data_IF_546122825280
#
_entry.id   IF_546122825280
#
_cell.length_a   1.000
_cell.length_b   1.000
_cell.length_c   1.000
_cell.angle_alpha   90.00
_cell.angle_beta   90.00
_cell.angle_gamma   90.00
#
_symmetry.space_group_name_H-M   'P 1'
#
loop_
_entity.id
_entity.type
_entity.pdbx_description
1 polymer ?
#
# COMPACT_ATOMS: atom_id res chain seq x y z
N UNK A 1 -143.84 44.94 10.42
CA UNK A 1 -143.22 43.96 8.42
C UNK A 1 -141.58 44.67 8.36
N UNK A 2 -140.60 43.35 8.42
CA UNK A 2 -140.19 42.77 9.00
C UNK A 2 -138.54 42.17 9.78
N UNK A 3 -138.37 41.66 10.25
CA UNK A 3 -136.98 41.37 10.60
C UNK A 3 -136.40 40.39 10.59
N UNK A 4 -135.03 40.82 10.07
CA UNK A 4 -133.89 39.86 9.17
C UNK A 4 -132.56 39.79 10.04
N UNK A 5 -132.44 38.76 10.61
CA UNK A 5 -131.48 38.06 11.32
C UNK A 5 -129.83 37.97 10.53
N UNK A 6 -128.96 38.83 11.09
CA UNK A 6 -127.51 39.27 10.48
C UNK A 6 -126.43 38.54 11.06
N UNK A 7 -126.70 37.76 12.49
CA UNK A 7 -125.92 37.22 13.35
C UNK A 7 -125.24 36.14 12.92
N UNK A 8 -125.63 35.16 12.49
CA UNK A 8 -125.00 33.94 11.65
C UNK A 8 -124.49 33.98 10.72
N UNK A 9 -123.71 34.70 9.79
CA UNK A 9 -123.31 34.73 8.95
C UNK A 9 -121.64 35.11 9.02
N UNK A 10 -121.45 35.81 10.69
CA UNK A 10 -120.11 36.49 11.09
C UNK A 10 -119.21 35.23 11.46
N UNK A 11 -119.86 34.21 12.51
CA UNK A 11 -118.80 32.83 12.81
C UNK A 11 -118.93 31.92 11.99
N UNK A 12 -119.49 31.63 10.60
CA UNK A 12 -119.39 30.68 9.72
C UNK A 12 -118.16 30.93 8.84
N UNK A 13 -117.70 32.02 8.58
CA UNK A 13 -117.24 33.22 7.86
C UNK A 13 -115.53 33.27 8.70
N UNK A 14 -115.67 33.25 9.90
CA UNK A 14 -114.30 32.70 10.87
C UNK A 14 -113.66 31.61 10.77
N UNK A 15 -114.99 30.55 10.89
CA UNK A 15 -114.57 29.27 10.90
C UNK A 15 -113.43 28.57 9.81
N UNK A 16 -114.44 28.95 8.45
CA UNK A 16 -114.07 28.84 7.24
C UNK A 16 -112.76 29.56 6.92
N UNK A 17 -112.47 30.62 7.25
CA UNK A 17 -110.98 31.40 7.39
C UNK A 17 -110.15 31.13 8.38
N UNK A 18 -110.15 29.94 9.89
CA UNK A 18 -109.54 29.36 10.48
C UNK A 18 -109.28 28.02 9.94
N UNK A 19 -109.62 27.42 9.39
CA UNK A 19 -109.80 25.94 8.51
C UNK A 19 -108.30 25.89 7.41
N UNK A 20 -109.48 27.43 6.83
CA UNK A 20 -108.53 27.61 5.71
C UNK A 20 -106.97 27.61 6.26
N UNK A 21 -106.63 28.49 7.07
CA UNK A 21 -105.64 29.26 6.92
C UNK A 21 -104.99 27.57 7.87
N UNK A 22 -105.26 26.83 8.66
CA UNK A 22 -104.79 26.01 8.87
C UNK A 22 -104.36 24.98 8.17
N UNK A 23 -105.53 24.81 6.78
CA UNK A 23 -104.98 24.20 5.50
C UNK A 23 -103.71 24.58 5.32
N UNK A 24 -103.87 25.53 4.96
CA UNK A 24 -102.41 26.48 4.18
C UNK A 24 -101.03 26.31 5.07
N UNK A 25 -101.19 26.66 6.34
CA UNK A 25 -100.19 26.15 7.07
C UNK A 25 -99.25 24.66 6.94
N UNK A 26 -100.67 23.71 7.11
CA UNK A 26 -100.25 22.18 6.96
C UNK A 26 -100.02 22.02 5.78
N UNK A 27 -100.59 22.52 4.01
CA UNK A 27 -99.47 22.27 3.03
C UNK A 27 -97.78 23.20 3.06
N UNK A 28 -97.66 24.29 3.98
CA UNK A 28 -96.19 25.06 4.26
C UNK A 28 -95.56 24.07 4.64
N UNK A 29 -95.95 23.37 5.90
CA UNK A 29 -94.93 22.68 7.09
C UNK A 29 -94.70 21.48 6.04
N UNK A 30 -95.61 20.65 5.09
CA UNK A 30 -95.44 19.49 4.27
C UNK A 30 -94.11 19.65 3.15
N UNK A 31 -94.47 21.10 2.65
CA UNK A 31 -93.64 21.49 1.86
C UNK A 31 -91.90 21.49 2.23
N UNK A 32 -92.17 22.56 3.84
CA UNK A 32 -91.05 22.48 4.59
C UNK A 32 -90.22 20.92 4.59
N UNK A 33 -91.07 19.96 4.85
CA UNK A 33 -90.64 18.65 5.67
C UNK A 33 -90.09 18.28 4.07
N UNK A 34 -90.74 18.33 3.17
CA UNK A 34 -90.04 17.89 1.82
C UNK A 34 -88.62 18.56 1.58
N UNK A 35 -88.70 20.18 1.63
CA UNK A 35 -87.59 20.42 1.03
C UNK A 35 -86.33 19.95 2.11
N UNK A 36 -86.68 20.23 3.48
CA UNK A 36 -85.73 19.72 4.58
C UNK A 36 -84.67 18.07 4.17
N UNK A 37 -86.08 17.20 3.87
CA UNK A 37 -85.41 15.81 2.91
C UNK A 37 -84.21 15.76 2.50
N UNK A 38 -84.65 16.90 1.14
CA UNK A 38 -83.91 16.89 0.12
C UNK A 38 -82.46 17.09 0.57
N UNK A 39 -82.38 18.48 1.47
CA UNK A 39 -81.45 18.80 1.52
C UNK A 39 -80.24 18.12 3.09
N UNK A 40 -80.73 17.29 3.41
CA UNK A 40 -80.59 16.54 4.48
C UNK A 40 -79.72 15.35 3.21
N UNK A 41 -80.39 14.78 2.29
CA UNK A 41 -79.97 13.84 1.36
C UNK A 41 -78.65 14.17 0.20
N UNK A 42 -78.79 15.76 0.15
CA UNK A 42 -77.76 16.76 -0.36
C UNK A 42 -76.62 16.73 0.17
N UNK A 43 -76.47 17.17 1.81
CA UNK A 43 -75.68 16.97 3.13
C UNK A 43 -74.80 15.78 3.05
N UNK A 44 -75.91 14.88 3.20
CA UNK A 44 -75.35 13.65 3.05
C UNK A 44 -74.38 13.59 2.18
N UNK A 45 -74.48 13.29 1.08
CA UNK A 45 -73.85 13.06 -0.47
C UNK A 45 -72.94 14.02 -0.51
N UNK A 46 -72.36 15.13 -0.54
CA UNK A 46 -71.71 16.21 0.20
C UNK A 46 -70.69 15.69 1.34
N UNK A 47 -71.29 14.99 2.61
CA UNK A 47 -70.31 14.67 3.06
C UNK A 47 -69.47 13.07 3.00
N UNK A 48 -70.13 12.12 2.06
CA UNK A 48 -69.74 11.26 1.40
C UNK A 48 -68.35 11.57 0.70
N UNK A 49 -68.64 12.56 -0.75
CA UNK A 49 -67.47 13.59 -1.22
C UNK A 49 -66.24 13.85 -0.75
N UNK A 50 -66.72 14.16 0.54
CA UNK A 50 -65.94 15.20 1.19
C UNK A 50 -65.10 14.26 1.85
N UNK A 51 -65.20 13.12 2.77
CA UNK A 51 -64.25 12.04 2.79
C UNK A 51 -63.81 11.43 1.83
N UNK A 52 -64.61 10.99 1.04
CA UNK A 52 -63.52 10.58 -0.47
C UNK A 52 -62.38 11.49 -0.75
N UNK A 53 -62.62 12.57 -0.73
CA UNK A 53 -61.60 13.92 -1.49
C UNK A 53 -59.89 13.35 -0.05
N UNK A 54 -61.25 13.97 1.11
CA UNK A 54 -59.30 13.77 2.20
C UNK A 54 -58.91 12.34 2.01
N UNK A 55 -59.35 11.34 1.68
CA UNK A 55 -59.29 10.17 1.76
C UNK A 55 -57.90 9.91 0.24
N UNK A 56 -58.63 10.48 -1.14
CA UNK A 56 -57.87 10.63 -1.78
C UNK A 56 -56.48 11.91 -1.59
N UNK A 57 -56.75 12.81 -1.11
CA UNK A 57 -55.45 13.56 -0.45
C UNK A 57 -54.43 12.92 0.85
N UNK A 58 -54.76 12.39 1.22
CA UNK A 58 -53.93 11.16 2.11
C UNK A 58 -53.17 10.17 1.13
N UNK A 59 -53.75 9.53 -0.01
CA UNK A 59 -53.23 8.72 -0.89
C UNK A 59 -52.06 9.72 -1.68
N UNK A 60 -52.57 11.22 -2.19
CA UNK A 60 -51.54 11.67 -3.09
C UNK A 60 -50.22 11.74 -2.15
N UNK A 61 -50.31 12.29 -1.24
CA UNK A 61 -49.68 12.61 -0.40
C UNK A 61 -48.41 11.40 0.37
N UNK A 62 -48.97 10.38 0.31
CA UNK A 62 -48.61 8.98 1.18
C UNK A 62 -47.40 8.59 -0.65
N UNK A 63 -48.22 8.76 -2.05
CA UNK A 63 -47.57 8.79 -3.01
C UNK A 63 -46.47 9.45 -3.14
N UNK A 64 -46.57 10.77 -2.57
CA UNK A 64 -45.72 11.96 -2.73
C UNK A 64 -43.88 11.30 -1.90
N UNK A 65 -44.27 11.18 -0.53
CA UNK A 65 -43.71 10.57 0.44
C UNK A 65 -42.17 9.45 -0.50
N UNK A 66 -43.70 8.29 -0.74
CA UNK A 66 -42.89 7.30 -1.36
C UNK A 66 -42.23 7.59 -3.03
N UNK A 67 -42.43 8.37 -3.02
CA UNK A 67 -41.83 8.91 -4.51
C UNK A 67 -40.23 9.77 -3.92
N UNK A 68 -40.63 10.27 -3.34
CA UNK A 68 -39.18 11.27 -3.04
C UNK A 68 -38.01 9.95 -2.06
N UNK A 69 -38.92 8.71 -1.53
CA UNK A 69 -37.97 7.97 -0.85
C UNK A 69 -37.35 7.69 -2.21
N UNK A 70 -37.84 6.91 -3.40
CA UNK A 70 -37.49 5.96 -4.39
C UNK A 70 -36.94 7.28 -4.93
N UNK A 71 -36.96 8.35 -5.21
CA UNK A 71 -35.67 8.96 -6.04
C UNK A 71 -34.49 9.43 -5.14
N UNK A 72 -34.52 9.53 -3.79
CA UNK A 72 -33.28 9.26 -2.86
C UNK A 72 -32.30 7.87 -2.98
N UNK A 73 -33.21 6.81 -2.86
CA UNK A 73 -32.74 5.96 -2.72
C UNK A 73 -32.45 5.85 -4.65
N UNK A 74 -32.40 6.42 -5.52
CA UNK A 74 -32.12 6.02 -6.95
C UNK A 74 -30.57 6.88 -6.90
N UNK A 75 -30.66 7.76 -6.42
CA UNK A 75 -29.70 8.97 -6.85
C UNK A 75 -28.43 8.44 -5.35
N UNK A 76 -28.89 7.85 -4.59
CA UNK A 76 -27.57 7.00 -3.70
C UNK A 76 -26.84 5.77 -4.32
N UNK A 77 -27.69 4.92 -4.69
CA UNK A 77 -27.41 3.70 -5.65
C UNK A 77 -26.68 4.13 -6.46
N UNK A 78 -27.10 5.14 -7.28
CA UNK A 78 -26.69 5.25 -8.42
C UNK A 78 -24.90 5.83 -7.84
N UNK A 79 -24.93 6.52 -7.00
CA UNK A 79 -23.67 7.21 -6.65
C UNK A 79 -22.72 6.55 -6.18
N UNK A 80 -23.14 5.11 -5.37
CA UNK A 80 -22.07 4.08 -4.76
C UNK A 80 -21.80 3.49 -6.17
N UNK A 81 -22.67 3.25 -7.07
CA UNK A 81 -22.31 2.71 -8.55
C UNK A 81 -21.30 3.02 -9.13
N UNK A 82 -21.68 4.19 -8.86
CA UNK A 82 -20.52 5.28 -10.10
C UNK A 82 -19.04 5.05 -9.17
N UNK A 83 -18.79 5.31 -7.59
CA UNK A 83 -17.82 5.12 -7.05
C UNK A 83 -17.17 3.65 -7.41
N UNK A 84 -17.97 2.55 -7.32
CA UNK A 84 -17.69 1.19 -7.30
C UNK A 84 -17.31 1.15 -8.65
N UNK A 85 -17.64 1.73 -10.21
CA UNK A 85 -17.27 1.66 -11.42
C UNK A 85 -15.90 2.02 -11.41
N UNK A 86 -15.74 3.26 -10.74
CA UNK A 86 -14.67 4.14 -10.86
C UNK A 86 -12.95 3.51 -10.46
N UNK A 87 -13.76 2.84 -8.87
CA UNK A 87 -12.60 1.85 -8.58
C UNK A 87 -12.13 0.80 -9.39
N UNK A 88 -13.50 0.26 -9.79
CA UNK A 88 -13.12 -1.16 -10.50
C UNK A 88 -12.32 -0.86 -12.23
N UNK A 89 -12.61 0.60 -12.72
CA UNK A 89 -11.48 0.83 -13.74
C UNK A 89 -10.54 1.16 -13.18
N UNK A 90 -9.94 1.66 -12.35
CA UNK A 90 -8.84 2.06 -11.78
C UNK A 90 -7.84 0.71 -11.77
N UNK A 91 -8.58 -0.62 -11.00
CA UNK A 91 -8.00 -1.90 -10.63
C UNK A 91 -8.12 -2.65 -12.23
N UNK A 92 -8.33 -2.59 -13.35
CA UNK A 92 -8.63 -3.57 -14.51
C UNK A 92 -7.93 -2.55 -14.95
N UNK A 93 -7.34 -1.05 -15.18
CA UNK A 93 -6.59 -0.77 -15.63
C UNK A 93 -4.94 -0.40 -15.44
N UNK A 94 -5.23 -0.98 -13.79
CA UNK A 94 -3.68 -1.46 -12.96
C UNK A 94 -3.08 -2.74 -13.84
N UNK A 95 -4.51 -4.14 -13.54
CA UNK A 95 -3.87 -4.84 -14.12
C UNK A 95 -3.41 -5.07 -15.52
N UNK A 96 -3.95 -4.84 -16.45
CA UNK A 96 -3.21 -4.58 -17.88
C UNK A 96 -1.94 -3.60 -18.17
N UNK A 97 -1.63 -2.33 -16.44
CA UNK A 97 -0.19 -1.90 -16.67
C UNK A 97 0.73 -3.22 -16.17
N UNK A 98 0.31 -3.81 -14.89
CA UNK A 98 1.34 -4.20 -14.39
C UNK A 98 1.53 -5.68 -15.66
N UNK A 99 0.76 -6.10 -16.16
CA UNK A 99 0.78 -6.86 -16.92
C UNK A 99 1.84 -6.52 -17.83
N UNK A 100 1.83 -5.08 -18.03
CA UNK A 100 2.91 -4.86 -19.43
C UNK A 100 4.02 -4.24 -18.73
N UNK A 101 4.04 -3.60 -17.42
CA UNK A 101 5.68 -3.69 -16.52
C UNK A 101 6.35 -4.92 -16.55
N UNK A 102 5.24 -5.94 -15.92
CA UNK A 102 6.04 -7.30 -16.20
C UNK A 102 6.28 -8.02 -17.60
N UNK A 103 5.68 -7.87 -18.20
CA UNK A 103 5.90 -8.73 -19.60
C UNK A 103 7.30 -7.64 -20.40
N UNK A 104 7.18 -6.18 -20.17
CA UNK A 104 8.56 -5.66 -20.51
C UNK A 104 9.92 -6.01 -20.15
N UNK A 105 10.43 -6.58 -18.77
CA UNK A 105 11.34 -7.18 -18.39
C UNK A 105 11.74 -9.00 -18.88
N UNK A 106 10.29 -9.49 -18.84
CA UNK A 106 10.73 -10.81 -19.24
C UNK A 106 11.33 -10.85 -20.64
N UNK A 107 11.16 -9.82 -21.97
CA UNK A 107 11.51 -10.26 -23.38
C UNK A 107 13.19 -9.82 -23.38
N UNK A 108 13.13 -9.25 -22.73
CA UNK A 108 15.42 -9.29 -22.43
C UNK A 108 15.96 -10.36 -21.78
N UNK A 109 15.03 -11.23 -20.68
CA UNK A 109 15.57 -12.35 -19.90
C UNK A 109 15.45 -13.33 -20.97
N UNK A 110 14.14 -13.23 -21.56
CA UNK A 110 13.98 -14.94 -22.55
C UNK A 110 15.17 -14.77 -23.71
N UNK A 111 15.78 -13.66 -23.88
CA UNK A 111 16.78 -13.47 -25.07
C UNK A 111 17.73 -13.86 -24.70
N UNK A 112 18.39 -13.21 -23.04
CA UNK A 112 19.68 -13.55 -22.67
C UNK A 112 19.81 -15.31 -22.29
N UNK A 113 18.86 -15.51 -21.55
CA UNK A 113 18.59 -17.02 -21.75
C UNK A 113 19.22 -17.81 -22.93
N UNK A 114 18.23 -17.42 -24.27
CA UNK A 114 18.36 -17.87 -25.30
C UNK A 114 20.31 -17.83 -26.01
N UNK A 115 20.42 -16.31 -25.67
CA UNK A 115 22.36 -16.02 -25.78
C UNK A 115 22.41 -17.32 -25.40
N UNK A 116 23.06 -17.23 -23.86
CA UNK A 116 23.45 -18.25 -22.83
C UNK A 116 23.46 -19.57 -23.61
N UNK A 117 22.31 -20.11 -23.82
CA UNK A 117 22.37 -21.54 -24.04
C UNK A 117 22.70 -21.65 -25.10
N UNK A 118 22.72 -20.95 -26.70
CA UNK A 118 23.64 -20.87 -27.73
C UNK A 118 25.47 -20.98 -27.55
N UNK A 119 25.96 -19.63 -26.66
CA UNK A 119 26.99 -19.50 -26.30
C UNK A 119 27.82 -20.92 -25.40
N UNK A 120 26.52 -21.74 -24.91
CA UNK A 120 26.57 -22.97 -24.10
C UNK A 120 26.94 -24.27 -24.91
N UNK A 121 26.15 -24.37 -26.10
CA UNK A 121 26.44 -24.99 -27.46
C UNK A 121 27.33 -24.81 -28.46
N UNK A 122 28.35 -23.93 -27.91
CA UNK A 122 29.36 -23.90 -29.10
C UNK A 122 30.76 -23.56 -28.15
N UNK A 123 30.74 -24.33 -27.09
CA UNK A 123 32.24 -24.05 -26.70
C UNK A 123 33.29 -25.09 -27.42
N UNK A 124 34.01 -24.57 -28.28
CA UNK A 124 34.93 -24.75 -28.68
C UNK A 124 35.94 -24.34 -28.08
N UNK A 125 37.30 -24.87 -28.22
CA UNK A 125 38.75 -24.59 -27.20
C UNK A 125 39.07 -23.13 -27.74
N UNK A 126 38.63 -22.75 -28.75
CA UNK A 126 39.82 -21.09 -29.09
C UNK A 126 38.68 -19.72 -28.92
N UNK A 127 37.49 -19.93 -28.27
CA UNK A 127 37.04 -18.43 -28.17
C UNK A 127 36.84 -18.10 -26.28
N UNK A 128 37.90 -18.09 -25.43
CA UNK A 128 38.05 -18.12 -24.14
C UNK A 128 37.45 -16.61 -23.71
N UNK A 129 38.51 -15.63 -24.54
CA UNK A 129 38.28 -14.43 -24.25
C UNK A 129 37.21 -13.81 -24.34
N UNK A 130 36.56 -13.61 -25.77
CA UNK A 130 35.78 -13.32 -26.34
C UNK A 130 34.14 -13.79 -25.85
N UNK A 131 33.94 -14.94 -25.69
CA UNK A 131 32.97 -15.52 -24.94
C UNK A 131 32.79 -14.98 -23.61
N UNK A 132 33.65 -15.28 -22.61
CA UNK A 132 33.66 -14.62 -21.52
C UNK A 132 33.27 -13.18 -21.34
N UNK A 133 33.51 -12.17 -22.44
CA UNK A 133 33.29 -10.56 -21.82
C UNK A 133 30.87 -10.54 -22.12
N UNK A 134 31.18 -11.78 -23.70
CA UNK A 134 29.53 -11.69 -23.92
C UNK A 134 29.05 -12.20 -22.67
N UNK A 135 29.20 -13.49 -22.28
CA UNK A 135 28.44 -13.92 -20.93
C UNK A 135 28.28 -13.20 -19.65
N UNK A 136 29.22 -12.11 -19.35
CA UNK A 136 29.39 -11.46 -18.67
C UNK A 136 28.73 -10.08 -18.79
N UNK A 137 28.15 -9.66 -20.44
CA UNK A 137 27.43 -8.69 -20.64
C UNK A 137 25.97 -9.26 -20.76
N UNK A 138 25.54 -10.59 -20.72
CA UNK A 138 24.43 -11.00 -20.95
C UNK A 138 23.86 -11.51 -19.43
N UNK A 139 24.66 -11.93 -18.77
CA UNK A 139 24.60 -12.76 -17.08
C UNK A 139 24.59 -10.62 -16.88
N UNK A 140 24.76 -9.65 -16.81
CA UNK A 140 24.30 -8.45 -16.82
C UNK A 140 23.05 -7.90 -16.86
N UNK A 141 22.45 -8.31 -18.07
CA UNK A 141 21.51 -8.11 -19.08
C UNK A 141 20.15 -8.63 -18.02
N UNK A 142 20.63 -9.96 -17.47
CA UNK A 142 19.82 -10.59 -16.85
C UNK A 142 19.67 -10.46 -15.56
N UNK A 143 21.11 -10.38 -15.08
CA UNK A 143 20.52 -9.37 -13.41
C UNK A 143 19.81 -8.15 -13.16
N UNK A 144 20.32 -6.98 -14.09
CA UNK A 144 19.15 -5.87 -14.27
C UNK A 144 17.99 -6.14 -14.12
N UNK A 145 17.14 -7.24 -14.99
CA UNK A 145 15.87 -7.29 -15.41
C UNK A 145 14.89 -8.15 -14.32
N UNK A 146 15.64 -9.01 -13.57
CA UNK A 146 15.64 -9.66 -12.41
C UNK A 146 15.62 -8.81 -11.05
N UNK A 147 16.34 -7.76 -10.83
CA UNK A 147 16.95 -6.82 -10.04
C UNK A 147 14.49 -5.86 -10.23
N UNK A 148 15.02 -5.58 -11.76
CA UNK A 148 13.37 -4.63 -12.10
C UNK A 148 12.57 -5.17 -11.93
N UNK A 149 12.20 -6.81 -12.09
CA UNK A 149 10.96 -7.56 -11.45
C UNK A 149 10.50 -7.72 -10.05
N UNK A 150 11.72 -8.16 -9.29
CA UNK A 150 11.83 -8.00 -7.67
C UNK A 150 11.32 -6.74 -7.45
N UNK A 151 11.95 -5.47 -7.92
CA UNK A 151 11.68 -4.12 -7.31
C UNK A 151 9.87 -3.90 -7.30
N UNK A 152 9.06 -4.11 -8.49
CA UNK A 152 8.25 -3.86 -9.51
C UNK A 152 7.47 -5.11 -8.67
N UNK A 153 7.64 -5.76 -8.25
CA UNK A 153 6.85 -6.95 -7.09
C UNK A 153 6.68 -6.94 -5.96
N UNK A 154 7.97 -5.93 -5.13
CA UNK A 154 8.02 -5.63 -3.68
C UNK A 154 6.83 -4.39 -4.10
N UNK A 155 7.05 -3.02 -4.67
CA UNK A 155 6.20 -2.14 -5.02
C UNK A 155 4.96 -2.47 -4.43
N UNK A 156 4.34 -4.05 -5.60
CA UNK A 156 2.87 -4.30 -5.60
C UNK A 156 2.80 -5.15 -4.55
N UNK A 157 3.29 -5.39 -3.37
CA UNK A 157 3.30 -6.43 -2.43
C UNK A 157 3.07 -5.33 -1.27
N UNK A 158 3.29 -4.09 -1.40
CA UNK A 158 4.03 -3.10 -0.01
C UNK A 158 2.50 -2.16 -0.43
N UNK A 159 2.06 -2.16 -1.56
CA UNK A 159 0.69 -1.53 -2.29
C UNK A 159 -0.40 -2.04 -1.49
N UNK A 160 -0.38 -3.19 -1.74
CA UNK A 160 -1.54 -4.32 -1.65
C UNK A 160 -1.53 -4.71 0.40
N UNK A 161 -0.20 -4.52 0.70
CA UNK A 161 -0.22 -4.20 2.02
C UNK A 161 -0.79 -3.26 3.02
N UNK A 162 -0.14 -2.05 2.33
CA UNK A 162 -0.89 -0.40 3.06
C UNK A 162 -2.26 -0.68 2.88
N UNK A 163 -3.04 -1.30 1.58
CA UNK A 163 -4.47 -1.01 0.90
C UNK A 163 -5.22 -2.07 2.01
N UNK A 164 -4.90 -3.20 2.40
CA UNK A 164 -5.13 -4.15 3.56
C UNK A 164 -5.25 -3.56 4.61
N UNK A 165 -4.46 -2.57 5.26
CA UNK A 165 -4.05 -2.21 6.10
C UNK A 165 -2.94 -3.35 7.51
N UNK A 166 -2.41 -4.32 6.50
CA UNK A 166 -1.50 -5.19 7.06
C UNK A 166 -0.08 -4.69 7.60
N UNK A 167 0.14 -3.92 7.49
CA UNK A 167 1.61 -3.31 7.69
C UNK A 167 1.56 -2.68 9.19
N UNK A 168 2.80 -3.53 9.86
CA UNK A 168 3.48 -3.41 11.29
C UNK A 168 4.78 -3.04 11.22
N UNK A 169 4.84 -1.43 11.74
CA UNK A 169 6.07 -0.91 11.44
C UNK A 169 7.22 -1.08 12.58
N UNK A 170 8.34 -1.64 12.27
CA UNK A 170 9.11 -1.52 13.47
C UNK A 170 9.64 -0.53 14.09
N UNK A 171 8.85 0.52 14.74
CA UNK A 171 9.30 1.36 15.01
C UNK A 171 10.55 1.72 16.26
N UNK A 172 11.66 2.73 16.00
CA UNK A 172 12.58 2.20 17.27
C UNK A 172 13.79 3.37 17.18
N UNK A 173 13.97 3.74 18.11
CA UNK A 173 15.15 5.03 17.91
C UNK A 173 16.15 5.01 16.94
N UNK A 174 16.48 5.90 15.80
CA UNK A 174 16.98 5.77 14.78
C UNK A 174 17.59 6.85 14.09
N UNK A 175 18.72 7.25 13.93
CA UNK A 175 19.76 8.56 13.22
C UNK A 175 19.11 7.94 11.71
N UNK A 176 18.44 9.45 11.60
CA UNK A 176 17.86 9.95 10.30
C UNK A 176 18.62 9.52 8.70
N UNK A 177 19.85 10.00 9.61
CA UNK A 177 21.86 10.08 8.29
C UNK A 177 21.45 9.15 8.33
N UNK A 178 21.76 7.60 8.74
CA UNK A 178 21.95 6.57 8.67
C UNK A 178 20.95 5.69 7.43
N UNK A 179 19.72 6.65 7.09
CA UNK A 179 18.84 5.61 6.42
C UNK A 179 18.68 6.78 5.46
N UNK A 180 19.05 7.78 5.05
CA UNK A 180 19.22 8.60 4.03
C UNK A 180 20.37 9.02 3.22
N UNK A 181 21.77 7.90 4.26
CA UNK A 181 23.03 7.55 3.53
C UNK A 181 22.73 6.23 2.40
N UNK A 182 22.27 5.35 3.20
CA UNK A 182 21.37 3.89 2.66
C UNK A 182 20.94 4.40 1.23
N UNK A 183 19.67 5.13 1.49
CA UNK A 183 18.93 5.43 0.13
C UNK A 183 19.80 6.01 -1.07
N UNK A 184 20.45 7.22 -0.59
CA UNK A 184 21.82 7.99 -1.03
C UNK A 184 22.43 6.67 -2.07
N UNK A 185 22.98 5.43 -1.14
CA UNK A 185 23.78 4.09 -1.89
C UNK A 185 22.66 3.72 -3.02
N UNK A 186 21.77 3.60 -2.10
CA UNK A 186 20.83 2.47 -3.33
C UNK A 186 20.73 3.33 -4.74
N UNK A 187 20.88 4.90 -4.98
CA UNK A 187 20.31 5.54 -6.14
C UNK A 187 21.60 5.81 -6.63
N UNK A 188 22.53 6.28 -6.19
CA UNK A 188 24.32 6.41 -6.73
C UNK A 188 24.51 5.85 -7.63
N UNK A 189 24.77 4.68 -8.29
CA UNK A 189 25.01 4.10 -9.57
C UNK A 189 24.27 4.86 -11.06
N UNK A 190 22.55 4.82 -10.84
CA UNK A 190 21.94 5.56 -11.52
C UNK A 190 22.42 7.49 -11.51
N UNK A 191 22.28 7.74 -10.66
CA UNK A 191 22.70 9.32 -10.88
C UNK A 191 23.96 9.54 -11.45
N UNK A 192 24.86 8.82 -11.12
CA UNK A 192 26.47 8.62 -11.95
C UNK A 192 26.03 7.94 -13.28
N UNK A 193 25.85 6.96 -14.09
CA UNK A 193 25.23 6.64 -14.76
C UNK A 193 25.01 8.00 -15.77
N UNK A 194 23.64 8.41 -14.99
CA UNK A 194 23.18 9.24 -15.92
C UNK A 194 24.09 10.77 -15.96
N UNK A 195 25.35 11.12 -15.18
CA UNK A 195 26.31 12.07 -14.93
C UNK A 195 25.52 13.46 -14.36
N UNK A 196 24.41 13.29 -13.43
CA UNK A 196 23.94 13.75 -12.65
C UNK A 196 24.55 14.23 -11.16
N UNK A 197 24.56 15.26 -10.71
CA UNK A 197 25.18 16.10 -9.44
C UNK A 197 24.02 15.93 -8.22
N UNK A 198 24.61 15.12 -6.97
CA UNK A 198 24.02 14.85 -6.10
C UNK A 198 24.41 16.14 -4.64
N UNK A 199 23.92 16.83 -4.59
CA UNK A 199 24.17 17.57 -3.05
C UNK A 199 23.29 17.42 -1.92
N UNK A 200 24.29 17.55 -1.19
CA UNK A 200 23.75 16.35 0.14
C UNK A 200 23.74 17.71 1.34
N UNK A 201 22.99 17.68 2.27
CA UNK A 201 23.50 19.26 3.07
C UNK A 201 22.43 18.31 4.30
N UNK A 202 23.37 17.84 5.62
CA UNK A 202 23.02 17.97 7.05
C UNK A 202 23.34 18.30 7.99
N UNK A 203 22.59 18.65 8.99
CA UNK A 203 23.12 19.56 10.43
C UNK A 203 24.11 18.80 10.84
N UNK A 204 24.83 19.02 11.50
CA UNK A 204 26.12 18.72 12.01
C UNK A 204 25.29 18.17 13.56
N UNK A 205 24.06 18.40 14.37
CA UNK A 205 23.72 17.76 15.15
C UNK A 205 22.96 16.57 14.55
N UNK A 206 23.37 15.55 15.34
CA UNK A 206 22.27 14.37 15.00
C UNK A 206 20.66 14.58 15.00
N UNK A 207 20.10 14.07 13.80
CA UNK A 207 18.79 13.94 14.02
C UNK A 207 18.30 12.76 14.53
N UNK A 208 17.76 12.35 15.29
CA UNK A 208 16.93 11.34 15.97
C UNK A 208 15.43 11.02 16.00
N UNK A 209 15.03 10.26 15.68
CA UNK A 209 13.65 9.79 15.10
C UNK A 209 13.26 8.70 15.66
N UNK A 210 11.83 8.52 16.32
CA UNK A 210 11.32 7.01 16.38
C UNK A 210 10.74 6.57 14.87
N UNK A 211 11.30 5.53 14.59
CA UNK A 211 10.86 4.92 13.50
C UNK A 211 11.63 3.68 12.79
N UNK A 212 10.62 3.16 11.65
CA UNK A 212 11.04 1.49 10.64
C UNK A 212 12.42 2.22 9.65
N UNK A 213 13.62 1.84 10.14
CA UNK A 213 14.51 2.10 9.69
C UNK A 213 14.77 1.82 7.98
N UNK A 214 14.07 0.77 7.83
CA UNK A 214 13.87 0.15 6.48
C UNK A 214 12.66 0.29 5.13
N UNK A 215 11.31 0.57 6.34
CA UNK A 215 10.52 1.45 5.63
C UNK A 215 10.60 3.07 5.51
N UNK A 216 11.64 4.02 5.88
CA UNK A 216 12.31 5.15 5.82
C UNK A 216 13.44 4.88 4.96
N UNK A 217 14.18 4.20 4.80
CA UNK A 217 15.26 3.98 3.80
C UNK A 217 14.73 4.01 2.50
N UNK A 218 13.37 3.02 2.25
CA UNK A 218 12.63 3.04 1.13
C UNK A 218 12.04 4.23 0.67
N UNK A 219 11.49 5.03 2.08
CA UNK A 219 10.78 6.39 1.38
C UNK A 219 11.82 7.33 0.67
N UNK A 220 12.94 7.48 1.39
CA UNK A 220 13.71 8.24 0.43
C UNK A 220 14.62 8.04 -0.39
N UNK A 221 14.95 6.62 -0.90
CA UNK A 221 15.17 6.10 -2.31
C UNK A 221 14.14 6.02 -3.25
N UNK A 222 13.04 6.08 -2.86
CA UNK A 222 11.88 6.18 -3.77
C UNK A 222 11.54 7.91 -4.11
N UNK A 223 11.55 8.71 -3.32
CA UNK A 223 11.98 10.36 -3.76
C UNK A 223 13.03 10.36 -4.37
N UNK A 224 14.16 9.99 -4.16
CA UNK A 224 16.04 10.85 -4.57
C UNK A 224 16.02 9.24 -5.63
N UNK A 225 14.83 8.65 -6.44
CA UNK A 225 14.99 7.74 -7.41
C UNK A 225 14.03 8.29 -7.95
N UNK A 226 12.78 9.01 -8.01
CA UNK A 226 11.80 9.90 -9.05
C UNK A 226 12.75 11.32 -9.16
N UNK A 227 13.39 11.80 -7.85
CA UNK A 227 14.74 13.13 -8.20
C UNK A 227 15.67 12.68 -9.98
N UNK A 228 15.86 11.54 -9.61
CA UNK A 228 17.29 11.13 -10.57
C UNK A 228 16.29 10.36 -12.26
N UNK A 229 15.44 10.12 -12.00
CA UNK A 229 14.31 9.79 -13.20
C UNK A 229 14.17 11.21 -13.99
N UNK A 230 13.54 11.91 -13.25
CA UNK A 230 12.40 13.04 -14.08
C UNK A 230 13.53 14.08 -14.15
N UNK A 231 14.72 14.35 -13.60
CA UNK A 231 15.77 15.02 -13.93
C UNK A 231 16.53 14.42 -15.15
N UNK A 232 16.84 15.51 -15.96
CA UNK A 232 17.73 15.07 -17.33
C UNK A 232 18.93 14.85 -17.04
N UNK A 233 20.15 14.42 -18.04
CA UNK A 233 21.57 13.79 -17.67
C UNK A 233 22.12 15.05 -17.41
N UNK A 234 23.19 15.00 -16.45
CA UNK A 234 23.72 16.36 -16.15
C UNK A 234 22.94 17.30 -15.46
N UNK A 235 21.75 16.95 -15.09
CA UNK A 235 21.18 17.85 -14.10
C UNK A 235 21.38 17.43 -12.58
N UNK A 236 21.04 18.37 -11.69
CA UNK A 236 21.17 18.51 -10.28
C UNK A 236 20.15 18.28 -9.53
N UNK A 237 20.46 17.55 -8.44
CA UNK A 237 19.86 16.92 -6.64
C UNK A 237 19.84 17.61 -5.89
N UNK A 238 19.43 18.21 -5.38
CA UNK A 238 19.44 18.34 -3.63
C UNK A 238 18.61 17.58 -2.51
N UNK A 239 19.43 17.05 -1.54
CA UNK A 239 18.92 16.29 -0.24
C UNK A 239 19.13 16.96 0.55
N UNK A 240 18.41 17.90 1.64
CA UNK A 240 18.42 18.65 2.85
C UNK A 240 18.01 17.70 4.10
N UNK A 241 18.54 18.15 4.93
CA UNK A 241 17.67 17.44 5.95
C UNK A 241 18.03 18.36 7.34
N UNK A 242 16.84 19.02 7.98
CA UNK A 242 17.17 19.94 9.18
C UNK A 242 16.08 20.10 10.34
N UNK A 243 16.43 20.22 11.34
CA UNK A 243 15.36 20.59 12.33
C UNK A 243 14.89 21.48 12.35
N UNK A 244 13.10 21.34 12.53
CA UNK A 244 12.41 22.54 12.44
C UNK A 244 11.07 22.50 13.80
N UNK A 245 11.89 23.07 14.90
CA UNK A 245 11.23 22.67 16.37
C UNK A 245 11.24 21.40 16.96
N UNK A 246 10.21 20.86 16.64
CA UNK A 246 9.70 19.57 17.24
C UNK A 246 9.76 18.10 16.31
N UNK A 247 10.06 18.66 14.97
CA UNK A 247 9.97 17.69 13.20
C UNK A 247 11.39 17.66 13.14
N UNK A 248 11.67 16.82 11.98
CA UNK A 248 12.07 16.86 10.80
C UNK A 248 12.22 16.54 9.63
N UNK A 249 12.76 17.95 9.25
CA UNK A 249 12.54 17.95 7.68
C UNK A 249 13.44 17.42 6.77
N UNK A 250 12.98 17.03 5.61
CA UNK A 250 13.95 16.67 4.55
C UNK A 250 13.28 17.10 3.68
N UNK A 251 14.00 17.50 2.59
CA UNK A 251 13.90 17.85 1.96
C UNK A 251 14.71 17.26 0.08
N UNK A 252 13.91 16.96 -0.68
CA UNK A 252 14.54 16.40 -1.80
C UNK A 252 13.81 17.34 -3.67
N UNK A 253 14.61 18.03 -3.87
CA UNK A 253 14.91 19.06 -4.49
C UNK A 253 15.61 18.74 -6.16
N UNK A 254 14.52 18.64 -7.00
CA UNK A 254 15.37 18.56 -8.52
C UNK A 254 15.02 19.75 -9.32
N UNK A 255 15.84 19.86 -10.21
CA UNK A 255 15.89 21.12 -11.66
C UNK A 255 15.02 19.98 -12.63
N UNK A 256 14.16 18.84 -12.72
CA UNK A 256 13.98 18.36 -13.73
C UNK A 256 12.77 18.96 -14.62
N UNK A 257 11.82 17.94 -15.30
CA UNK A 257 11.00 18.24 -16.00
C UNK A 257 9.33 18.83 -15.25
N UNK A 258 9.13 19.07 -13.70
CA UNK A 258 8.64 19.44 -12.79
C UNK A 258 7.39 19.12 -12.88
N UNK A 259 5.94 19.60 -12.46
CA UNK A 259 4.89 18.58 -12.37
C UNK A 259 4.12 19.52 -12.88
N UNK A 260 2.85 19.48 -13.48
CA UNK A 260 1.79 20.18 -13.87
C UNK A 260 0.92 20.53 -12.86
N UNK A 261 0.64 21.96 -12.59
CA UNK A 261 -0.38 22.10 -11.34
C UNK A 261 -1.83 21.06 -11.15
N UNK A 262 -2.37 21.08 -11.78
CA UNK A 262 -3.41 19.80 -12.08
C UNK A 262 -3.02 18.87 -11.64
N UNK A 263 -1.73 18.38 -11.71
CA UNK A 263 -1.16 17.09 -11.46
C UNK A 263 -0.88 17.00 -9.72
N UNK A 264 -0.31 18.11 -9.39
CA UNK A 264 -0.04 18.32 -7.82
C UNK A 264 -1.37 17.46 -6.52
N UNK A 265 -2.32 17.79 -6.92
CA UNK A 265 -3.08 17.07 -5.98
C UNK A 265 -3.29 15.85 -5.61
N UNK A 266 -3.21 15.32 -7.19
CA UNK A 266 -3.15 13.62 -7.22
C UNK A 266 -2.35 12.77 -7.63
N UNK A 267 -0.51 13.70 -7.33
CA UNK A 267 0.76 12.87 -7.61
C UNK A 267 0.92 11.68 -6.59
N UNK A 268 0.19 11.23 -5.52
CA UNK A 268 0.02 10.99 -4.38
C UNK A 268 -0.81 9.53 -4.67
N UNK A 269 -1.88 9.90 -5.27
CA UNK A 269 -3.29 8.97 -5.65
C UNK A 269 -2.52 7.75 -6.16
N UNK A 270 -2.87 6.69 -5.96
CA UNK A 270 -2.60 5.29 -6.46
C UNK A 270 -2.50 4.95 -7.29
N UNK A 271 -1.92 4.73 -8.98
CA UNK A 271 -2.16 4.87 -10.16
C UNK A 271 -1.79 5.95 -10.98
N UNK A 272 -1.21 6.50 -10.18
CA UNK A 272 -0.90 8.46 -11.00
C UNK A 272 0.59 8.35 -11.81
N UNK A 273 0.51 8.79 -13.11
CA UNK A 273 1.01 9.05 -14.37
C UNK A 273 0.92 10.24 -14.47
N UNK A 274 2.19 10.90 -15.06
CA UNK A 274 2.36 12.11 -15.79
C UNK A 274 2.34 11.74 -17.29
N UNK A 275 2.05 12.69 -18.17
CA UNK A 275 1.87 12.38 -19.11
C UNK A 275 2.93 11.73 -20.10
N UNK A 276 3.01 10.62 -20.87
CA UNK A 276 3.82 9.75 -21.74
C UNK A 276 4.68 11.20 -22.47
N UNK A 277 5.86 11.64 -22.47
CA UNK A 277 6.44 12.00 -23.34
C UNK A 277 7.57 11.09 -24.24
N UNK A 278 7.03 11.17 -25.39
CA UNK A 278 7.71 10.40 -26.59
C UNK A 278 9.03 9.88 -26.71
N UNK A 279 10.05 10.58 -25.80
CA UNK A 279 11.19 10.06 -25.84
C UNK A 279 11.73 9.81 -24.31
N UNK A 280 10.47 9.48 -23.63
CA UNK A 280 11.42 8.80 -22.26
C UNK A 280 10.14 7.39 -21.85
N UNK A 281 10.68 5.69 -22.14
CA UNK A 281 10.25 4.68 -22.36
C UNK A 281 10.29 4.29 -20.50
N UNK A 282 10.77 4.82 -19.50
CA UNK A 282 11.21 4.45 -18.00
C UNK A 282 9.50 4.70 -17.45
N UNK A 283 8.48 4.63 -18.37
CA UNK A 283 7.46 4.63 -16.97
C UNK A 283 7.51 3.71 -15.64
N UNK A 284 6.75 4.08 -15.20
CA UNK A 284 6.76 3.28 -13.53
C UNK A 284 5.18 2.72 -12.92
N UNK A 285 5.06 2.18 -12.18
CA UNK A 285 3.60 2.01 -11.59
C UNK A 285 2.79 3.05 -11.10
N UNK A 286 2.89 3.78 -10.63
CA UNK A 286 2.41 5.22 -10.06
C UNK A 286 2.31 5.19 -8.67
N UNK A 287 3.25 3.80 -8.47
CA UNK A 287 2.93 3.33 -7.02
C UNK A 287 3.86 3.83 -5.79
N UNK A 288 5.11 4.52 -5.77
CA UNK A 288 5.59 5.17 -5.23
C UNK A 288 5.95 5.93 -4.48
N UNK A 289 5.00 6.93 -5.08
CA UNK A 289 4.58 8.42 -4.15
C UNK A 289 3.50 8.34 -3.53
N UNK A 290 2.52 6.99 -3.81
CA UNK A 290 1.79 6.65 -2.67
C UNK A 290 1.95 5.65 -1.63
N UNK A 291 2.83 5.31 -1.69
CA UNK A 291 3.81 4.32 -0.90
C UNK A 291 4.40 5.23 0.36
N UNK A 292 5.32 6.55 -0.49
CA UNK A 292 6.01 7.30 0.55
C UNK A 292 4.40 8.15 1.59
N UNK A 293 4.04 8.28 0.51
CA UNK A 293 2.43 9.17 1.65
C UNK A 293 2.23 7.74 2.78
N UNK A 294 1.46 6.47 2.56
CA UNK A 294 1.10 6.03 3.54
C UNK A 294 2.32 5.74 4.14
N UNK A 295 3.77 5.49 4.34
CA UNK A 295 4.78 5.33 5.16
C UNK A 295 5.21 6.12 6.20
N UNK A 296 5.39 7.32 5.53
CA UNK A 296 5.54 8.72 5.93
C UNK A 296 4.30 9.13 7.20
N UNK A 297 3.17 8.59 6.81
CA UNK A 297 1.65 8.61 7.79
C UNK A 297 1.66 7.78 8.83
N UNK A 298 2.21 6.43 8.23
CA UNK A 298 2.14 5.23 9.65
C UNK A 298 3.30 6.08 10.29
N UNK A 299 4.31 6.61 10.34
CA UNK A 299 5.52 7.10 11.17
C UNK A 299 5.27 8.46 11.64
N UNK A 300 3.52 8.96 11.24
CA UNK A 300 3.21 10.17 12.67
C UNK A 300 3.94 11.36 11.48
N UNK A 301 4.18 11.67 9.99
CA UNK A 301 4.63 12.61 9.71
C UNK A 301 4.03 12.95 8.22
N UNK A 302 3.99 13.42 7.50
CA UNK A 302 3.56 14.34 6.45
C UNK A 302 4.45 14.81 5.17
N UNK A 303 3.95 14.22 4.38
CA UNK A 303 4.71 15.00 2.87
C UNK A 303 3.81 15.43 1.87
N UNK A 304 4.29 16.80 1.24
CA UNK A 304 4.29 17.63 0.45
C UNK A 304 5.37 17.53 -0.55
N UNK A 305 4.71 18.04 -1.72
CA UNK A 305 5.42 18.38 -2.97
C UNK A 305 4.94 19.94 -3.68
N UNK A 306 5.67 20.43 -4.27
CA UNK A 306 5.81 21.65 -4.23
C UNK A 306 6.65 21.77 -6.26
N UNK A 307 5.88 22.03 -6.98
CA UNK A 307 6.53 22.74 -8.13
C UNK A 307 6.13 24.18 -8.89
N UNK A 308 6.74 24.46 -9.37
CA UNK A 308 6.79 25.88 -10.48
C UNK A 308 6.16 25.75 -11.95
N UNK A 309 5.64 24.23 -12.28
CA UNK A 309 5.29 23.70 -13.42
C UNK A 309 6.45 23.33 -14.50
N UNK A 310 5.82 22.70 -15.96
CA UNK A 310 6.85 22.12 -16.30
C UNK A 310 8.34 22.59 -16.44
N UNK A 311 8.95 21.89 -16.77
CA UNK A 311 10.08 22.50 -16.39
C UNK A 311 10.69 23.49 -15.76
N UNK A 312 10.84 23.31 -14.46
CA UNK A 312 10.70 24.24 -13.42
C UNK A 312 11.70 23.14 -12.33
N UNK A 313 11.90 22.16 -12.18
CA UNK A 313 12.06 21.05 -11.14
C UNK A 313 10.56 20.78 -10.29
N UNK A 314 10.79 20.18 -9.11
CA UNK A 314 9.99 19.76 -8.10
C UNK A 314 11.12 19.66 -6.57
N UNK A 315 10.12 19.75 -5.64
CA UNK A 315 10.33 19.42 -4.32
C UNK A 315 9.73 18.68 -3.73
N UNK A 316 10.32 17.57 -3.13
CA UNK A 316 9.10 17.17 -2.40
C UNK A 316 9.92 17.15 -0.59
N UNK A 317 8.94 17.38 0.28
CA UNK A 317 8.85 17.66 1.83
C UNK A 317 8.60 16.61 2.65
N UNK A 318 9.09 16.37 3.62
CA UNK A 318 8.75 14.98 4.37
C UNK A 318 9.20 15.48 5.71
N UNK A 319 8.10 15.82 6.62
CA UNK A 319 7.90 16.04 7.99
C UNK A 319 7.68 14.33 8.85
N UNK A 320 8.91 14.65 9.98
CA UNK A 320 8.95 13.65 10.78
C UNK A 320 8.66 14.10 12.34
N UNK A 321 8.07 13.44 13.24
CA UNK A 321 8.46 13.89 14.68
C UNK A 321 9.55 13.41 15.34
N UNK A 322 10.61 14.42 15.54
CA UNK A 322 11.81 14.32 16.23
C UNK A 322 11.38 13.66 17.52
N UNK A 323 12.40 12.62 17.90
CA UNK A 323 12.30 12.22 19.17
C UNK A 323 13.29 12.87 19.90
N UNK A 324 12.58 13.47 21.10
CA UNK A 324 13.28 13.65 22.43
C UNK A 324 14.25 13.62 23.21
N UNK A 325 15.15 12.72 22.33
CA UNK A 325 16.41 11.64 23.66
C UNK A 325 17.58 11.30 22.26
N UNK A 326 18.56 11.99 22.68
CA UNK A 326 19.72 11.68 22.10
C UNK A 326 20.03 10.52 22.72
N UNK A 327 20.16 8.91 22.52
CA UNK A 327 20.91 8.05 22.92
C UNK A 327 22.18 7.74 22.18
N UNK A 328 23.69 7.45 23.05
CA UNK A 328 24.46 7.43 22.23
C UNK A 328 24.72 5.98 21.09
N UNK A 329 24.39 6.40 19.94
CA UNK A 329 24.80 4.88 19.16
C UNK A 329 26.02 4.64 19.04
N UNK A 330 26.20 3.27 19.34
CA UNK A 330 27.80 2.55 19.50
C UNK A 330 28.50 2.17 18.22
N UNK A 331 29.54 3.47 18.05
CA UNK A 331 30.18 3.01 16.11
C UNK A 331 30.40 1.74 15.86
N UNK A 332 29.69 1.31 15.06
CA UNK A 332 30.48 -0.25 14.27
C UNK A 332 31.57 0.09 13.52
N UNK A 333 33.02 0.10 13.71
CA UNK A 333 33.59 0.12 12.41
C UNK A 333 33.74 -0.37 11.30
N UNK A 334 33.19 -0.06 10.08
CA UNK A 334 33.92 -0.33 9.21
C UNK A 334 35.24 -0.70 8.15
N UNK A 335 35.70 -1.78 8.56
CA UNK A 335 36.94 -1.58 7.98
C UNK A 335 37.13 -3.09 6.54
N UNK A 336 36.99 -2.39 5.70
CA UNK A 336 37.47 -3.65 4.30
C UNK A 336 38.64 -4.78 5.30
N UNK A 337 38.16 -6.02 4.89
CA UNK A 337 39.13 -7.23 5.34
C UNK A 337 39.22 -7.99 3.84
N UNK A 338 40.89 -8.10 3.97
CA UNK A 338 41.42 -9.04 2.63
C UNK A 338 40.99 -9.77 3.12
N UNK A 339 41.61 -11.19 2.23
CA UNK A 339 41.25 -12.68 1.95
C UNK A 339 42.26 -13.86 2.35
N UNK A 340 41.75 -13.45 3.63
CA UNK A 340 43.03 -14.94 4.46
C UNK A 340 42.28 -15.62 5.24
N UNK A 341 40.97 -16.06 5.57
CA UNK A 341 40.21 -17.38 6.26
C UNK A 341 39.26 -17.67 5.72
N UNK A 342 39.06 -18.65 4.87
CA UNK A 342 37.92 -19.73 4.49
C UNK A 342 37.18 -20.22 5.77
N UNK A 343 35.52 -19.54 5.73
CA UNK A 343 34.85 -20.07 7.07
C UNK A 343 34.38 -21.81 6.31
N UNK A 344 33.80 -22.70 7.25
CA UNK A 344 33.27 -23.59 6.80
C UNK A 344 31.76 -23.00 7.17
N UNK A 345 30.60 -23.49 5.71
CA UNK A 345 29.50 -22.82 6.30
C UNK A 345 28.69 -23.92 5.32
N UNK A 346 27.51 -24.13 6.67
CA UNK A 346 26.18 -25.18 6.30
C UNK A 346 25.23 -24.41 5.86
N UNK A 347 24.75 -24.63 4.39
CA UNK A 347 23.62 -24.40 4.14
C UNK A 347 22.27 -24.98 4.35
N UNK A 348 21.14 -24.49 5.00
CA UNK A 348 20.01 -25.63 4.88
C UNK A 348 18.68 -24.40 4.11
N UNK A 349 18.48 -25.15 3.42
CA UNK A 349 17.40 -24.46 2.50
C UNK A 349 16.58 -25.33 1.32
N UNK A 350 15.28 -25.80 1.20
CA UNK A 350 14.54 -26.60 0.49
C UNK A 350 14.60 -26.52 -0.94
N UNK A 351 14.45 -24.94 -1.48
CA UNK A 351 15.04 -24.61 -2.69
C UNK A 351 16.23 -25.01 -3.14
N UNK A 352 16.06 -26.40 -3.93
CA UNK A 352 17.39 -27.13 -4.50
C UNK A 352 18.23 -26.13 -5.36
N UNK A 353 17.44 -25.13 -6.59
CA UNK A 353 18.00 -24.05 -7.15
C UNK A 353 18.78 -22.72 -6.39
N UNK A 354 17.67 -22.15 -5.01
CA UNK A 354 18.28 -21.34 -4.37
C UNK A 354 19.50 -21.98 -3.72
N UNK A 355 19.30 -23.31 -3.22
CA UNK A 355 20.47 -23.83 -2.65
C UNK A 355 21.98 -23.83 -3.12
N UNK A 356 21.65 -24.12 -4.49
CA UNK A 356 22.98 -24.35 -5.46
C UNK A 356 23.47 -23.23 -5.62
N UNK A 357 22.67 -22.06 -6.02
CA UNK A 357 23.08 -20.56 -6.39
C UNK A 357 23.61 -19.99 -4.92
N UNK A 358 23.45 -20.18 -4.10
CA UNK A 358 24.33 -19.67 -2.74
C UNK A 358 24.99 -20.56 -2.26
N UNK A 359 25.13 -21.39 -2.41
CA UNK A 359 26.64 -22.44 -2.75
C UNK A 359 27.64 -22.13 -3.55
N UNK A 360 27.17 -22.09 -4.84
CA UNK A 360 28.42 -21.69 -5.52
C UNK A 360 28.63 -19.97 -5.30
N UNK A 361 27.87 -19.03 -5.11
CA UNK A 361 28.48 -17.88 -4.89
C UNK A 361 29.32 -17.68 -3.42
N UNK A 362 28.90 -18.17 -2.34
CA UNK A 362 29.55 -18.47 -1.49
C UNK A 362 30.87 -19.07 -1.69
N UNK A 363 31.09 -20.52 -2.37
CA UNK A 363 32.64 -20.98 -3.10
C UNK A 363 32.86 -20.14 -3.03
N UNK A 364 32.28 -19.43 -4.45
CA UNK A 364 33.16 -18.52 -5.11
C UNK A 364 34.08 -17.34 -4.49
N UNK A 365 33.21 -16.90 -3.05
CA UNK A 365 33.89 -16.31 -2.22
C UNK A 365 34.99 -16.80 -1.35
N UNK A 366 35.19 -18.40 -2.04
CA UNK A 366 36.63 -18.99 -1.21
C UNK A 366 36.09 -19.51 0.26
N UNK A 367 34.66 -19.76 0.47
CA UNK A 367 34.15 -20.86 1.60
C UNK A 367 33.87 -22.22 1.41
N UNK A 368 34.15 -23.11 2.31
CA UNK A 368 33.78 -24.13 2.15
C UNK A 368 32.69 -24.74 2.62
N UNK A 369 31.65 -25.11 1.69
CA UNK A 369 30.54 -25.06 1.69
C UNK A 369 29.75 -26.09 1.70
N UNK A 370 28.67 -26.76 2.88
CA UNK A 370 27.95 -28.05 3.05
C UNK A 370 26.53 -27.36 2.80
N UNK A 371 25.62 -28.06 2.19
CA UNK A 371 24.49 -28.34 1.54
C UNK A 371 23.68 -29.18 2.46
N UNK A 372 22.19 -28.74 2.81
CA UNK A 372 21.23 -29.64 3.03
C UNK A 372 19.56 -29.08 2.40
N UNK A 373 19.14 -29.79 2.13
CA UNK A 373 17.51 -30.12 1.12
C UNK A 373 16.91 -29.99 1.55
N UNK A 374 16.59 -30.21 3.00
CA UNK A 374 15.40 -30.61 4.59
C UNK A 374 16.67 -30.18 5.94
N UNK A 375 15.45 -29.60 7.08
CA UNK A 375 15.67 -29.28 7.65
C UNK A 375 16.09 -30.41 8.88
N UNK A 376 16.10 -31.78 8.64
CA UNK A 376 16.55 -32.84 9.08
C UNK A 376 18.01 -33.05 9.05
N UNK A 377 18.05 -33.40 7.35
CA UNK A 377 19.68 -33.39 6.92
C UNK A 377 20.26 -31.87 7.75
N UNK A 378 20.08 -30.81 7.34
CA UNK A 378 20.43 -29.97 7.79
C UNK A 378 21.44 -29.96 9.62
N UNK A 379 20.23 -30.34 10.53
CA UNK A 379 20.49 -30.86 11.31
C UNK A 379 21.20 -32.21 12.04
N UNK A 380 21.00 -32.95 11.22
CA UNK A 380 22.47 -34.47 11.33
C UNK A 380 23.35 -33.50 10.84
N UNK A 381 23.48 -32.98 9.86
CA UNK A 381 24.87 -32.36 9.47
C UNK A 381 25.65 -31.14 10.38
N UNK A 382 24.75 -30.44 10.94
CA UNK A 382 24.84 -29.57 11.98
C UNK A 382 25.76 -30.21 13.31
N UNK A 383 25.23 -31.66 13.62
CA UNK A 383 25.89 -32.32 14.89
C UNK A 383 27.00 -32.69 14.82
N UNK A 384 27.09 -33.40 13.62
CA UNK A 384 27.95 -34.29 13.31
C UNK A 384 29.26 -33.84 12.48
N UNK A 385 29.74 -32.30 12.02
CA UNK A 385 30.84 -31.40 12.20
C UNK A 385 30.30 -30.15 12.21
N UNK A 386 31.39 -29.55 12.85
CA UNK A 386 31.88 -28.19 12.89
C UNK A 386 31.57 -26.92 12.04
N UNK A 387 30.48 -26.16 12.12
CA UNK A 387 30.57 -25.11 11.10
C UNK A 387 30.63 -23.92 11.92
N UNK A 388 31.39 -23.04 10.94
CA UNK A 388 31.70 -21.46 11.73
C UNK A 388 30.22 -21.11 11.40
N UNK A 389 29.67 -20.77 10.10
CA UNK A 389 28.56 -20.37 10.14
C UNK A 389 26.89 -21.33 9.66
N UNK A 390 26.27 -21.11 10.12
CA UNK A 390 24.55 -21.74 9.79
C UNK A 390 23.97 -20.72 8.40
N UNK A 391 23.32 -20.52 7.39
CA UNK A 391 22.19 -20.57 6.67
C UNK A 391 21.66 -21.09 6.81
N UNK A 392 20.15 -20.79 7.33
CA UNK A 392 19.60 -21.77 7.51
C UNK A 392 17.91 -21.13 7.34
N UNK A 393 17.05 -21.63 5.95
CA UNK A 393 15.66 -21.37 6.09
C UNK A 393 14.63 -21.73 7.35
N UNK A 394 13.86 -20.84 7.47
CA UNK A 394 12.98 -20.99 8.44
C UNK A 394 11.87 -21.98 7.95
N UNK A 395 11.44 -21.29 6.76
CA UNK A 395 10.09 -21.96 6.49
C UNK A 395 10.55 -24.17 5.62
N UNK A 396 10.91 -24.29 6.40
CA UNK A 396 11.64 -26.08 5.90
C UNK A 396 9.80 -26.87 6.01
N UNK A 397 10.13 -27.46 5.00
CA UNK A 397 9.26 -28.95 5.33
C UNK A 397 9.37 -29.52 6.38
N UNK A 398 8.59 -30.17 7.19
CA UNK A 398 8.89 -31.40 8.16
C UNK A 398 9.03 -30.68 9.38
N UNK A 399 10.83 -30.38 9.79
CA UNK A 399 11.44 -29.72 10.88
C UNK A 399 11.66 -27.65 10.48
N UNK A 400 10.85 -27.55 11.78
CA UNK A 400 11.07 -25.35 11.31
C UNK A 400 12.41 -25.58 11.60
N UNK A 401 12.85 -24.47 10.72
CA UNK A 401 14.32 -23.72 10.99
C UNK A 401 14.30 -23.41 12.14
N UNK A 402 13.24 -22.80 12.98
CA UNK A 402 13.19 -22.37 14.79
C UNK A 402 13.94 -23.47 15.44
N UNK A 403 12.96 -24.68 14.98
CA UNK A 403 13.56 -26.08 16.07
C UNK A 403 14.81 -26.58 15.93
N UNK A 404 15.28 -26.18 14.72
CA UNK A 404 17.02 -27.11 14.95
C UNK A 404 17.58 -25.56 15.37
N UNK A 405 17.58 -24.36 15.11
CA UNK A 405 18.34 -23.36 15.68
C UNK A 405 18.29 -23.56 17.48
N UNK A 406 16.79 -23.84 18.05
CA UNK A 406 16.92 -24.05 19.60
C UNK A 406 17.63 -25.36 19.81
N UNK A 407 17.75 -26.21 19.46
CA UNK A 407 18.52 -27.69 19.23
C UNK A 407 19.83 -27.53 19.33
N UNK A 408 20.48 -26.53 18.33
CA UNK A 408 21.95 -26.53 17.76
C UNK A 408 22.36 -25.23 19.43
N UNK A 409 21.69 -24.46 20.19
CA UNK A 409 22.10 -23.98 20.93
C UNK A 409 21.83 -24.73 22.33
N UNK A 410 20.85 -25.22 22.07
CA UNK A 410 20.96 -26.44 23.75
C UNK A 410 21.89 -27.36 23.86
N UNK A 411 22.74 -27.65 22.61
CA UNK A 411 23.93 -28.58 22.46
C UNK A 411 25.20 -27.55 22.89
N UNK A 412 24.68 -26.66 22.25
CA UNK A 412 25.92 -25.54 21.92
C UNK A 412 26.24 -24.17 23.48
N UNK A 413 25.17 -24.75 24.62
CA UNK A 413 25.54 -23.56 25.38
C UNK A 413 26.39 -24.62 26.30
N UNK A 414 26.94 -25.13 26.54
CA UNK A 414 27.85 -25.60 26.87
C UNK A 414 29.33 -25.85 26.78
N UNK A 415 29.21 -25.07 25.41
CA UNK A 415 30.70 -24.97 24.46
C UNK A 415 31.62 -23.59 24.60
N UNK A 416 32.23 -23.32 24.67
CA UNK A 416 33.28 -22.02 24.87
C UNK A 416 32.40 -20.94 23.69
N UNK A 417 32.34 -20.11 24.21
CA UNK A 417 31.78 -18.57 23.13
C UNK A 417 32.38 -18.95 21.54
N UNK A 418 34.00 -19.46 21.52
CA UNK A 418 34.44 -19.80 20.41
C UNK A 418 34.32 -20.48 19.46
N UNK A 419 33.25 -21.48 20.07
CA UNK A 419 32.76 -22.98 19.18
C UNK A 419 31.70 -23.13 18.58
N UNK A 420 30.76 -21.71 19.58
CA UNK A 420 29.94 -21.65 18.87
C UNK A 420 29.19 -20.92 17.24
N UNK A 421 28.55 -21.53 16.64
CA UNK A 421 28.33 -21.55 15.33
C UNK A 421 27.48 -19.85 15.24
N UNK A 422 27.54 -19.39 14.19
CA UNK A 422 27.20 -18.19 13.70
C UNK A 422 25.81 -18.30 13.05
N UNK A 423 24.36 -17.95 13.38
CA UNK A 423 23.58 -18.42 12.68
C UNK A 423 22.66 -17.06 11.96
N UNK A 424 22.73 -17.35 10.51
CA UNK A 424 21.86 -16.48 9.56
C UNK A 424 20.53 -17.36 9.28
N UNK A 425 19.03 -16.96 10.30
CA UNK A 425 17.87 -17.01 8.94
C UNK A 425 17.64 -16.26 7.80
N UNK A 426 17.20 -16.94 6.95
CA UNK A 426 16.52 -16.92 5.45
C UNK A 426 14.75 -16.97 5.86
N UNK A 427 14.33 -16.29 5.10
CA UNK A 427 13.01 -16.56 5.51
C UNK A 427 12.10 -15.74 4.33
N UNK A 428 11.26 -16.20 3.84
CA UNK A 428 10.43 -15.42 3.03
C UNK A 428 9.37 -14.65 3.68
N UNK A 429 9.10 -14.67 5.43
CA UNK A 429 8.10 -13.47 6.03
C UNK A 429 9.13 -12.65 6.67
N UNK A 430 9.03 -10.74 6.09
CA UNK A 430 9.78 -10.29 6.61
C UNK A 430 8.86 -9.51 7.95
N UNK A 431 8.21 -10.03 8.33
CA UNK A 431 7.47 -9.20 9.80
C UNK A 431 8.47 -9.34 10.96
N UNK A 432 8.07 -8.46 11.36
CA UNK A 432 8.68 -8.24 12.79
C UNK A 432 8.88 -8.97 13.68
N UNK A 433 7.48 -9.90 14.42
CA UNK A 433 7.27 -10.88 14.93
C UNK A 433 8.09 -12.10 14.54
N UNK A 434 8.28 -12.44 13.04
CA UNK A 434 8.53 -13.60 12.68
C UNK A 434 10.38 -13.33 13.09
N UNK A 435 10.73 -12.23 12.84
CA UNK A 435 11.77 -11.46 13.13
C UNK A 435 12.46 -11.83 14.91
N UNK A 436 11.83 -11.35 15.94
CA UNK A 436 12.05 -11.59 16.90
C UNK A 436 11.55 -13.06 17.43
N UNK A 437 10.85 -13.85 16.78
CA UNK A 437 10.81 -14.91 16.74
C UNK A 437 12.09 -15.81 16.76
N UNK A 438 12.75 -15.01 15.44
CA UNK A 438 13.96 -15.89 15.16
C UNK A 438 15.06 -15.58 15.77
N UNK A 439 15.01 -14.18 16.31
CA UNK A 439 16.46 -14.27 16.79
C UNK A 439 15.98 -15.09 18.98
N UNK A 440 14.68 -14.77 19.08
CA UNK A 440 13.93 -15.27 20.36
C UNK A 440 14.76 -16.79 20.36
N UNK A 441 14.80 -17.47 19.47
CA UNK A 441 14.83 -19.34 18.71
C UNK A 441 16.46 -19.19 19.00
N UNK A 442 17.57 -18.35 18.70
CA UNK A 442 18.40 -18.30 18.43
C UNK A 442 19.57 -17.79 17.75
N UNK A 443 18.90 -17.33 16.60
CA UNK A 443 19.58 -16.74 15.62
C UNK A 443 20.15 -15.60 15.51
N UNK A 444 21.56 -15.30 14.99
CA UNK A 444 22.22 -14.26 15.03
C UNK A 444 22.10 -12.81 14.63
N UNK A 445 21.40 -13.39 13.24
CA UNK A 445 21.01 -12.34 12.21
C UNK A 445 19.98 -12.95 10.91
N UNK A 446 19.19 -11.98 10.75
CA UNK A 446 18.41 -12.55 10.24
C UNK A 446 17.71 -11.82 8.27
N UNK A 447 18.11 -12.55 7.41
CA UNK A 447 17.98 -12.36 6.12
C UNK A 447 16.41 -12.38 5.36
N UNK A 448 15.87 -11.11 4.83
CA UNK A 448 14.40 -11.88 3.91
C UNK A 448 14.78 -12.14 2.46
N UNK A 449 14.38 -13.06 2.13
CA UNK A 449 14.30 -13.37 0.88
C UNK A 449 13.71 -12.90 -0.36
N UNK A 450 14.11 -12.55 -1.23
CA UNK A 450 15.50 -12.81 -2.07
C UNK A 450 16.79 -12.57 -1.06
N UNK A 451 17.03 -13.41 -0.57
CA UNK A 451 18.83 -12.95 -0.26
C UNK A 451 19.35 -11.76 -1.31
N UNK A 452 19.68 -10.57 -1.38
CA UNK A 452 20.54 -9.98 -1.68
C UNK A 452 22.16 -10.41 -1.55
N UNK A 453 22.86 -10.68 -2.91
CA UNK A 453 24.61 -11.77 -2.85
C UNK A 453 25.27 -10.48 -2.11
N UNK A 454 25.03 -9.57 -2.20
CA UNK A 454 26.00 -8.54 -1.83
C UNK A 454 25.89 -7.99 0.41
N UNK A 455 24.77 -8.38 0.52
CA UNK A 455 24.05 -8.26 2.07
C UNK A 455 24.16 -10.26 2.52
N UNK A 456 24.09 -11.14 1.76
CA UNK A 456 24.87 -12.20 2.37
C UNK A 456 26.25 -12.13 3.00
N UNK A 457 26.94 -11.66 2.06
CA UNK A 457 28.60 -11.77 1.68
C UNK A 457 28.70 -11.27 3.13
N UNK A 458 28.44 -9.81 2.86
CA UNK A 458 28.42 -8.62 3.96
C UNK A 458 28.39 -9.40 5.36
N UNK A 459 27.13 -10.27 5.24
CA UNK A 459 26.87 -10.64 6.80
C UNK A 459 27.68 -11.77 7.04
N UNK A 460 28.35 -12.54 6.07
CA UNK A 460 29.05 -13.92 6.19
C UNK A 460 30.61 -13.06 6.81
N UNK A 461 31.09 -11.78 6.21
CA UNK A 461 32.17 -10.91 6.80
C UNK A 461 31.81 -10.27 8.22
N UNK A 462 30.72 -10.29 8.51
CA UNK A 462 30.73 -9.72 9.66
C UNK A 462 30.49 -10.64 10.97
N UNK A 463 30.26 -12.05 10.80
CA UNK A 463 30.77 -13.14 11.16
C UNK A 463 31.95 -13.77 11.45
N UNK A 464 33.03 -13.26 10.67
CA UNK A 464 34.19 -13.59 10.71
C UNK A 464 34.64 -12.47 11.80
N UNK A 465 34.40 -11.19 11.24
CA UNK A 465 34.80 -10.16 12.66
C UNK A 465 34.29 -10.28 14.04
N UNK A 466 33.09 -10.80 14.17
CA UNK A 466 32.51 -11.25 15.49
C UNK A 466 33.72 -12.40 15.69
N UNK A 467 34.39 -13.81 15.60
CA UNK A 467 35.17 -15.21 15.94
C UNK A 467 36.36 -14.23 15.50
N UNK A 468 37.45 -13.36 15.33
CA UNK A 468 38.39 -12.86 15.37
C UNK A 468 38.21 -11.74 16.92
N UNK A 469 37.80 -11.31 17.10
CA UNK A 469 37.16 -10.76 18.29
C UNK A 469 37.45 -11.41 19.68
N UNK A 470 36.94 -12.92 19.57
CA UNK A 470 36.57 -13.57 20.19
C UNK A 470 37.60 -14.45 20.75
N UNK A 471 38.60 -14.85 19.86
CA UNK A 471 40.12 -15.66 20.05
C UNK A 471 40.78 -14.82 20.28
#
# INVERSE_FOLDING_TARGET
MGTFDESRTDSEQRSLMSENNQFDDTLREHALQQRIAVLEAELSHARVLAREHTRLEAQIEQLREANEHLVMATVSAQSLRDLAEATNRRQTEFLAMLAHELRNPLAPLSMSASLLQALAGSAGAAAQGAQGAQLTQVAGVVRRQVDQMARLLDDLLDAARISSGKITLSVRPLLLAGALDQAVETVAPRIRERGQSLHVEFPAEPLTIEGDPVRLTQVFANLLGNASKYTGDGGCIHLRAWRADQEVVVEVRDNGAGIAPEMLPRIFDLFIQGPRSLARSEGGLGIGLNVVRNLVGMHGGVVSAESHGEGQGSSFTVRLPLSGGAAPVAEVPAGPSTAEDACRILLVEDNVDACDTLRALLELAGHDVAVAYDGRAGLEAAQTRHYDIVVCDIGLPGIDGLEIVRQLRRTQSAEPPARRSFIIALSGYGQLEDRERALGAGFDRYLVKPAAPDILLDLVGQARAFFRQRA
#
